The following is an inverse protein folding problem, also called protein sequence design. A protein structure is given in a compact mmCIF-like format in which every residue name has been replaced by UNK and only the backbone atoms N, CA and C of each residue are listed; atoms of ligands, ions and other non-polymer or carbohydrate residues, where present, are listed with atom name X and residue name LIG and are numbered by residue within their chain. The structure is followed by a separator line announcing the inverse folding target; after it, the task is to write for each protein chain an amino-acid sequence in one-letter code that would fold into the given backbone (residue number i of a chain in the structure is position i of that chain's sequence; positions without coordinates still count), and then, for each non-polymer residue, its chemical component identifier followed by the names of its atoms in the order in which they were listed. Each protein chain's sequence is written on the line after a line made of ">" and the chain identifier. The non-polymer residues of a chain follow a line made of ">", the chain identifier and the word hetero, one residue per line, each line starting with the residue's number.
data_IF_275571514677
#
_entry.id   IF_275571514677
#
_cell.length_a   1.000
_cell.length_b   1.000
_cell.length_c   1.000
_cell.angle_alpha   90.00
_cell.angle_beta   90.00
_cell.angle_gamma   90.00
#
_symmetry.space_group_name_H-M   'P 1'
#
loop_
_entity.id
_entity.type
_entity.pdbx_description
1 polymer ?
#
# COMPACT_ATOMS: atom_id res chain seq x y z
N UNK A 1 20.88 10.11 29.53
CA UNK A 1 19.62 9.24 29.21
C UNK A 1 18.63 10.11 27.85
N UNK A 2 18.98 10.06 27.07
CA UNK A 2 17.60 10.67 25.97
C UNK A 2 16.34 9.86 26.42
N UNK A 3 15.88 11.25 26.07
CA UNK A 3 14.30 11.34 26.44
C UNK A 3 13.40 10.19 25.14
N UNK A 4 12.86 9.88 24.95
CA UNK A 4 12.31 8.89 23.57
C UNK A 4 10.63 9.14 24.22
N UNK A 5 10.31 9.46 24.90
CA UNK A 5 8.89 9.99 25.47
C UNK A 5 8.09 10.67 24.15
N UNK A 6 8.55 11.63 23.29
CA UNK A 6 7.36 12.23 22.49
C UNK A 6 6.67 11.94 21.42
N UNK A 7 7.79 11.00 20.54
CA UNK A 7 7.40 10.18 19.39
C UNK A 7 6.36 8.18 19.79
N UNK A 8 6.79 8.22 20.52
CA UNK A 8 6.11 7.18 21.90
C UNK A 8 4.59 7.89 21.70
N UNK A 9 4.09 8.87 22.62
CA UNK A 9 3.04 9.86 22.57
C UNK A 9 1.92 9.91 21.81
N UNK A 10 3.00 10.39 20.21
CA UNK A 10 2.47 10.72 19.07
C UNK A 10 1.82 9.40 18.45
N UNK A 11 2.59 8.41 18.78
CA UNK A 11 2.33 7.25 17.83
C UNK A 11 1.27 6.43 18.68
N UNK A 12 0.88 6.33 19.86
CA UNK A 12 0.52 5.73 20.93
C UNK A 12 -0.90 6.91 20.13
N UNK A 13 -1.41 8.02 19.94
CA UNK A 13 -2.42 9.28 19.65
C UNK A 13 -2.42 8.31 18.55
N UNK A 14 -2.00 8.65 17.55
CA UNK A 14 -2.43 8.19 16.15
C UNK A 14 -3.01 6.80 15.92
N UNK A 15 -2.82 5.57 16.70
CA UNK A 15 -3.47 4.66 17.59
C UNK A 15 -4.41 4.64 17.97
N UNK A 16 -4.94 5.37 18.80
CA UNK A 16 -6.17 5.70 19.58
C UNK A 16 -7.31 6.36 18.24
N UNK A 17 -6.41 7.53 17.78
CA UNK A 17 -7.28 7.88 16.74
C UNK A 17 -7.45 7.27 14.94
N UNK A 18 -6.57 6.32 15.10
CA UNK A 18 -7.21 5.42 14.32
C UNK A 18 -8.22 4.00 14.87
N UNK A 19 -7.72 3.90 15.65
CA UNK A 19 -9.22 2.57 16.28
C UNK A 19 -9.95 3.34 16.18
N UNK A 20 -10.27 4.67 16.50
CA UNK A 20 -12.29 5.38 16.77
C UNK A 20 -12.20 5.74 15.16
N UNK A 21 -11.35 5.77 14.16
CA UNK A 21 -10.91 6.00 12.87
C UNK A 21 -11.92 4.47 12.14
N UNK A 22 -11.09 3.52 12.23
CA UNK A 22 -11.90 2.22 11.93
C UNK A 22 -12.72 1.96 12.36
N UNK A 23 -13.30 2.23 13.91
CA UNK A 23 -14.27 2.23 14.91
C UNK A 23 -15.51 2.90 14.07
N UNK A 24 -15.58 3.91 13.45
CA UNK A 24 -16.43 4.99 13.00
C UNK A 24 -16.18 4.18 11.10
N UNK A 25 -15.78 4.08 10.97
CA UNK A 25 -15.30 3.54 9.51
C UNK A 25 -16.17 2.71 9.13
N UNK A 26 -16.58 1.11 10.29
CA UNK A 26 -16.99 0.18 10.11
C UNK A 26 -18.64 0.84 9.40
N UNK A 27 -18.80 1.97 9.71
CA UNK A 27 -20.51 2.34 9.40
C UNK A 27 -20.41 3.16 7.97
N UNK A 28 -19.33 3.50 7.34
CA UNK A 28 -19.12 4.18 6.27
C UNK A 28 -18.75 3.29 4.71
N UNK A 29 -19.71 3.28 4.34
CA UNK A 29 -20.13 3.16 3.12
C UNK A 29 -18.95 4.00 2.82
N UNK A 30 -18.15 3.04 2.09
CA UNK A 30 -17.24 3.82 0.77
C UNK A 30 -18.05 4.42 -0.24
N UNK A 31 -18.05 5.57 -0.33
CA UNK A 31 -18.94 6.05 -1.61
C UNK A 31 -17.95 5.73 -2.84
N UNK A 32 -17.75 4.38 -3.04
CA UNK A 32 -16.86 4.03 -4.40
C UNK A 32 -17.97 3.96 -5.82
N UNK A 33 -17.34 4.21 -6.45
CA UNK A 33 -18.23 3.35 -7.48
C UNK A 33 -18.32 2.02 -7.15
N UNK A 34 -20.21 1.41 -7.55
CA UNK A 34 -20.64 0.10 -7.17
C UNK A 34 -19.91 -0.63 -7.44
N UNK A 35 -19.46 -1.29 -6.79
CA UNK A 35 -18.53 -2.90 -6.75
C UNK A 35 -19.11 -4.25 -7.17
N UNK A 36 -18.45 -4.86 -8.37
CA UNK A 36 -18.43 -5.86 -8.72
C UNK A 36 -18.68 -6.92 -7.80
N UNK A 37 -18.94 -8.31 -8.04
CA UNK A 37 -18.51 -9.72 -7.32
C UNK A 37 -17.01 -10.38 -7.96
N UNK A 38 -16.44 -10.54 -6.57
CA UNK A 38 -15.23 -11.56 -6.99
C UNK A 38 -15.27 -12.34 -8.31
N UNK A 39 -14.20 -11.84 -8.83
CA UNK A 39 -13.72 -13.24 -9.80
C UNK A 39 -12.66 -13.82 -9.84
N UNK A 40 -12.32 -15.03 -10.42
CA UNK A 40 -11.16 -16.26 -9.97
C UNK A 40 -10.04 -15.99 -10.78
N UNK A 41 -10.88 -15.65 -11.90
CA UNK A 41 -10.09 -16.01 -13.34
C UNK A 41 -9.13 -14.82 -12.93
N UNK A 42 -9.39 -13.21 -12.80
CA UNK A 42 -8.69 -11.94 -11.89
C UNK A 42 -7.87 -12.54 -11.50
N UNK A 43 -8.77 -12.92 -10.06
CA UNK A 43 -7.16 -13.36 -9.09
C UNK A 43 -6.44 -13.81 -9.22
N UNK A 44 -6.26 -15.14 -10.39
CA UNK A 44 -5.35 -16.38 -10.86
C UNK A 44 -4.66 -15.41 -11.63
N UNK A 45 -5.03 -14.42 -12.75
CA UNK A 45 -4.29 -13.70 -13.33
C UNK A 45 -3.73 -12.33 -12.49
N UNK A 46 -3.86 -11.71 -11.49
CA UNK A 46 -3.74 -10.56 -11.09
C UNK A 46 -2.37 -11.50 -10.12
N UNK A 47 -2.73 -12.06 -8.99
CA UNK A 47 -1.82 -12.66 -8.10
C UNK A 47 -0.58 -13.66 -8.74
N UNK A 48 -0.47 -14.22 -9.49
CA UNK A 48 0.20 -14.90 -10.72
C UNK A 48 1.37 -13.57 -10.95
N UNK A 49 1.28 -12.54 -11.19
CA UNK A 49 1.74 -11.25 -11.29
C UNK A 49 2.42 -10.56 -10.50
N UNK A 50 1.78 -10.96 -8.83
CA UNK A 50 2.22 -10.38 -7.57
C UNK A 50 1.30 -9.32 -7.36
N UNK A 51 0.60 -8.84 -7.94
CA UNK A 51 -0.36 -7.96 -7.03
C UNK A 51 -1.19 -8.87 -5.74
N UNK A 52 -1.72 -7.98 -5.15
CA UNK A 52 -2.01 -8.57 -3.84
C UNK A 52 -3.60 -7.82 -3.46
N UNK A 53 -4.46 -9.41 -3.20
CA UNK A 53 -5.97 -9.47 -2.95
C UNK A 53 -5.97 -8.51 -1.31
N UNK A 54 -7.13 -8.15 -1.38
CA UNK A 54 -7.91 -7.12 -0.09
C UNK A 54 -7.91 -8.49 1.01
N UNK A 55 -8.48 -9.15 0.64
CA UNK A 55 -8.93 -10.43 1.49
C UNK A 55 -7.53 -11.42 1.93
N UNK A 56 -6.39 -11.05 1.37
CA UNK A 56 -4.84 -11.95 1.99
C UNK A 56 -4.50 -10.75 2.79
N UNK A 57 -5.32 -9.78 2.92
CA UNK A 57 -4.55 -8.75 3.85
C UNK A 57 -5.38 -8.49 5.28
N UNK A 58 -6.18 -9.60 5.30
CA UNK A 58 -7.37 -9.59 6.06
C UNK A 58 -7.76 -7.92 6.21
N UNK A 59 -8.42 -7.18 5.57
CA UNK A 59 -8.54 -5.96 4.87
C UNK A 59 -10.77 -6.48 4.75
N UNK A 60 -11.02 -6.46 5.69
CA UNK A 60 -12.54 -6.66 5.26
C UNK A 60 -13.12 -5.51 5.33
N UNK A 61 -12.35 -4.25 5.01
CA UNK A 61 -13.16 -3.20 4.80
C UNK A 61 -13.25 -2.44 3.32
N UNK A 62 -12.22 -2.91 2.21
CA UNK A 62 -12.20 -2.35 0.98
C UNK A 62 -13.06 -3.49 -0.22
N UNK A 63 -13.48 -4.62 0.07
CA UNK A 63 -14.63 -5.05 -0.65
C UNK A 63 -13.22 -6.41 -1.48
N UNK A 64 -14.38 -6.10 -2.46
CA UNK A 64 -13.23 -7.54 -3.75
C UNK A 64 -12.10 -6.62 -4.22
N UNK A 65 -11.11 -6.93 -4.60
CA UNK A 65 -9.94 -6.11 -5.27
C UNK A 65 -8.71 -6.64 -4.52
N UNK A 66 -7.43 -5.80 -5.66
CA UNK A 66 -6.07 -6.01 -6.05
C UNK A 66 -5.53 -4.42 -5.70
N UNK A 67 -4.25 -4.65 -4.47
CA UNK A 67 -3.11 -3.76 -4.82
C UNK A 67 -1.82 -4.37 -5.69
N UNK A 68 -1.70 -3.02 -6.44
CA UNK A 68 -0.15 -2.95 -7.14
C UNK A 68 0.80 -2.54 -5.93
N UNK A 69 1.51 -3.19 -5.11
CA UNK A 69 1.82 -2.37 -3.61
C UNK A 69 3.51 -2.18 -4.51
N UNK A 70 4.11 -2.64 -5.18
CA UNK A 70 5.34 -2.28 -5.60
C UNK A 70 5.06 -0.30 -6.50
N UNK A 71 4.00 -0.06 -6.88
CA UNK A 71 3.88 1.05 -7.02
C UNK A 71 3.66 2.55 -5.66
N UNK A 72 3.81 1.85 -4.88
CA UNK A 72 3.73 2.52 -3.77
C UNK A 72 4.78 3.69 -3.22
N UNK A 73 3.91 4.89 -2.83
CA UNK A 73 4.76 6.21 -2.93
C UNK A 73 5.17 6.42 -1.32
N UNK A 74 6.33 7.33 -1.37
CA UNK A 74 6.70 7.55 0.35
C UNK A 74 5.49 8.22 1.04
N UNK A 75 5.41 8.24 2.43
CA UNK A 75 4.38 8.46 3.62
C UNK A 75 4.04 10.03 3.67
N UNK A 76 5.32 10.91 3.30
CA UNK A 76 5.28 12.25 3.42
C UNK A 76 5.37 13.01 2.47
N UNK A 77 4.36 13.26 1.51
CA UNK A 77 4.43 14.23 0.33
C UNK A 77 3.97 15.57 0.53
N UNK A 78 3.74 16.13 1.71
CA UNK A 78 3.38 17.41 2.11
C UNK A 78 2.10 17.86 1.04
N UNK A 79 1.11 16.94 0.71
CA UNK A 79 0.22 17.41 -0.16
C UNK A 79 -1.20 17.00 0.33
N UNK A 80 -1.31 16.79 1.49
CA UNK A 80 -2.72 16.65 2.38
C UNK A 80 -3.40 15.03 1.79
N UNK A 81 -2.62 13.96 1.81
CA UNK A 81 -2.86 13.00 2.31
C UNK A 81 -2.30 12.05 2.49
N UNK A 82 -2.78 10.37 2.13
CA UNK A 82 -2.01 9.53 2.51
C UNK A 82 -1.99 8.48 1.20
N UNK A 83 -0.41 8.54 0.19
CA UNK A 83 -0.34 7.94 -1.02
C UNK A 83 -1.23 6.33 -1.04
N UNK A 84 -1.80 6.04 -2.33
CA UNK A 84 -2.21 4.94 -2.53
C UNK A 84 -1.77 3.92 -3.21
N UNK A 85 -1.41 2.79 -3.65
CA UNK A 85 -1.02 2.37 -4.48
C UNK A 85 -1.82 1.93 -5.76
N UNK A 86 -1.30 1.07 -7.08
CA UNK A 86 -2.37 1.07 -8.13
C UNK A 86 -3.41 0.18 -7.93
N UNK A 87 -4.62 -0.01 -7.73
CA UNK A 87 -5.62 -0.85 -7.32
C UNK A 87 -6.50 -1.49 -8.40
N UNK A 88 -7.62 -2.61 -8.57
CA UNK A 88 -8.18 -2.94 -9.58
C UNK A 88 -9.07 -3.57 -9.14
N UNK A 89 -10.47 -2.96 -9.15
CA UNK A 89 -11.52 -3.10 -8.84
C UNK A 89 -12.53 -4.17 -9.45
N UNK A 90 -13.60 -5.27 -9.56
CA UNK A 90 -14.39 -5.70 -10.58
C UNK A 90 -16.15 -4.51 -10.01
N UNK A 91 -16.23 -4.44 -11.38
CA UNK A 91 -17.24 -3.65 -11.65
C UNK A 91 -18.72 -3.99 -11.50
N UNK A 92 -19.62 -3.39 -11.13
CA UNK A 92 -20.79 -3.87 -10.41
C UNK A 92 -22.24 -4.18 -12.29
N UNK A 93 -21.59 -3.30 -13.09
CA UNK A 93 -22.13 -3.12 -14.77
C UNK A 93 -21.24 -3.99 -15.25
N UNK A 94 -20.02 -4.96 -15.05
CA UNK A 94 -19.34 -5.74 -16.07
C UNK A 94 -18.07 -4.60 -15.74
N UNK A 95 -16.75 -5.68 -15.99
CA UNK A 95 -15.45 -5.34 -16.11
C UNK A 95 -14.70 -4.67 -15.06
N UNK A 96 -13.55 -4.40 -14.89
CA UNK A 96 -12.35 -4.17 -14.21
C UNK A 96 -12.35 -2.21 -13.86
N UNK A 97 -12.54 -2.00 -12.87
CA UNK A 97 -12.03 -0.45 -12.97
C UNK A 97 -10.99 -0.03 -11.95
N UNK A 98 -9.77 0.68 -12.86
CA UNK A 98 -8.12 0.74 -12.33
C UNK A 98 -8.27 1.89 -11.85
N UNK A 99 -7.93 2.13 -10.67
CA UNK A 99 -7.45 3.27 -9.87
C UNK A 99 -5.67 3.33 -10.00
N UNK A 100 -5.36 4.46 -11.18
CA UNK A 100 -3.68 4.30 -10.52
C UNK A 100 -2.98 5.24 -9.49
N UNK A 101 -2.32 4.56 -9.06
CA UNK A 101 -1.49 4.96 -7.50
C UNK A 101 -1.39 6.85 -7.83
N UNK A 102 -1.34 7.41 -6.60
CA UNK A 102 -1.79 8.70 -6.51
C UNK A 102 -0.76 9.55 -5.29
N UNK A 103 -0.45 10.37 -5.39
CA UNK A 103 0.51 11.17 -4.55
C UNK A 103 -0.50 11.54 -3.01
N UNK A 104 -1.59 11.53 -3.07
CA UNK A 104 -2.47 12.21 -1.76
C UNK A 104 -3.58 11.25 -1.84
N UNK A 105 -3.38 10.16 -2.19
CA UNK A 105 -5.25 8.86 -1.94
C UNK A 105 -6.39 9.60 -2.13
N UNK A 106 -6.20 10.33 -3.14
CA UNK A 106 -7.56 10.86 -3.62
C UNK A 106 -7.53 10.24 -5.01
N UNK A 107 -8.52 8.87 -5.71
CA UNK A 107 -8.58 8.75 -6.98
C UNK A 107 -9.16 9.85 -7.82
N UNK A 108 -8.21 10.52 -8.61
CA UNK A 108 -8.55 11.47 -9.63
C UNK A 108 -9.29 10.78 -10.55
N UNK A 109 -10.49 11.46 -11.16
CA UNK A 109 -11.62 10.33 -12.53
C UNK A 109 -10.53 10.26 -13.36
N UNK A 110 -9.86 11.83 -13.77
CA UNK A 110 -8.72 11.37 -15.16
C UNK A 110 -7.40 10.55 -15.34
N UNK A 111 -7.93 9.70 -13.90
CA UNK A 111 -6.10 8.70 -13.61
C UNK A 111 -6.83 7.25 -12.80
N UNK A 112 -8.39 6.92 -13.36
CA UNK A 112 -8.95 5.48 -13.05
C UNK A 112 -9.61 5.53 -14.54
N UNK A 113 -9.41 4.21 -15.00
CA UNK A 113 -9.94 3.65 -15.90
C UNK A 113 -10.49 2.35 -16.25
N UNK A 114 -11.38 2.38 -16.91
CA UNK A 114 -12.82 0.93 -17.12
C UNK A 114 -12.31 0.15 -18.29
N UNK A 115 -12.05 -1.17 -18.10
CA UNK A 115 -12.10 -2.38 -19.24
C UNK A 115 -13.14 -3.30 -18.96
N UNK A 116 -14.00 -3.42 -20.22
CA UNK A 116 -14.63 -4.28 -20.44
C UNK A 116 -14.95 -5.66 -19.76
N UNK A 117 -13.37 -5.89 -20.36
CA UNK A 117 -13.36 -7.61 -20.22
C UNK A 117 -11.96 -7.69 -19.52
N UNK A 118 -11.48 -8.95 -19.16
CA UNK A 118 -10.44 -9.17 -18.04
C UNK A 118 -9.19 -9.50 -19.32
N UNK A 119 -9.62 -9.49 -20.54
CA UNK A 119 -8.54 -9.48 -21.55
C UNK A 119 -7.75 -8.65 -21.99
N UNK A 120 -8.69 -6.95 -22.03
CA UNK A 120 -8.41 -6.13 -22.14
C UNK A 120 -7.50 -5.66 -21.12
N UNK A 121 -7.56 -5.79 -20.04
CA UNK A 121 -7.23 -5.73 -18.36
C UNK A 121 -5.53 -6.28 -18.65
N UNK A 122 -5.67 -7.41 -19.43
CA UNK A 122 -4.44 -8.51 -19.03
C UNK A 122 -3.39 -7.64 -20.54
N UNK A 123 -4.12 -7.10 -21.13
CA UNK A 123 -2.99 -6.88 -22.25
C UNK A 123 -2.70 -5.57 -22.16
N UNK A 124 -3.24 -4.71 -20.99
CA UNK A 124 -2.73 -3.44 -20.60
C UNK A 124 -1.74 -3.80 -18.62
N UNK A 125 -1.91 -4.89 -18.27
CA UNK A 125 -1.07 -4.94 -17.10
C UNK A 125 0.58 -4.39 -16.82
N UNK A 126 0.97 -4.72 -18.20
CA UNK A 126 2.77 -4.04 -18.16
C UNK A 126 3.00 -2.77 -18.04
N UNK A 127 1.24 -2.03 -18.68
CA UNK A 127 1.57 -0.43 -18.66
C UNK A 127 1.37 -0.47 -16.75
N UNK A 128 -0.06 -0.65 -16.53
CA UNK A 128 -0.45 -0.83 -15.53
C UNK A 128 0.68 -0.55 -13.80
N UNK A 129 1.31 -2.13 -14.11
CA UNK A 129 2.71 -2.02 -13.28
C UNK A 129 3.97 -1.45 -13.06
N UNK A 130 4.15 -0.18 -14.49
CA UNK A 130 4.93 0.23 -15.04
C UNK A 130 4.65 1.77 -14.37
N UNK A 131 3.57 1.91 -14.18
CA UNK A 131 2.83 3.45 -14.02
C UNK A 131 3.49 4.03 -12.54
N UNK A 132 3.85 4.92 -12.82
CA UNK A 132 4.31 6.02 -11.35
C UNK A 132 3.38 7.75 -11.50
N UNK A 133 3.34 8.28 -10.26
CA UNK A 133 2.84 9.18 -10.58
C UNK A 133 3.90 10.10 -10.97
N UNK A 134 3.24 11.10 -12.10
CA UNK A 134 3.87 12.16 -13.20
C UNK A 134 5.01 12.49 -12.10
N UNK A 135 6.53 13.46 -12.53
CA UNK A 135 7.17 14.12 -12.07
C UNK A 135 6.28 15.32 -12.04
N UNK A 136 6.70 15.88 -10.75
CA UNK A 136 6.04 17.48 -10.01
C UNK A 136 4.60 17.56 -9.28
N UNK A 137 3.75 16.31 -9.49
CA UNK A 137 2.74 15.94 -9.03
C UNK A 137 3.05 15.21 -7.07
N UNK A 138 3.54 14.28 -7.41
CA UNK A 138 4.21 13.79 -6.58
C UNK A 138 5.71 14.47 -6.33
N UNK A 139 5.34 15.30 -4.81
CA UNK A 139 6.27 16.02 -4.34
C UNK A 139 7.36 15.38 -3.71
N UNK A 140 8.59 14.72 -3.28
CA UNK A 140 9.71 13.92 -2.24
C UNK A 140 9.57 14.94 -1.30
N UNK A 141 9.21 14.22 -0.59
CA UNK A 141 10.04 15.01 0.86
C UNK A 141 11.71 15.04 0.97
N UNK A 142 12.13 16.33 0.91
CA UNK A 142 13.31 16.43 1.53
C UNK A 142 14.20 15.83 2.31
N UNK A 143 12.96 15.15 3.20
CA UNK A 143 13.50 13.49 4.10
C UNK A 143 12.24 13.16 4.24
N UNK A 144 12.42 11.71 3.74
CA UNK A 144 11.37 11.44 3.65
C UNK A 144 10.80 10.83 5.33
N UNK A 145 9.54 10.67 5.75
CA UNK A 145 9.06 10.22 6.94
C UNK A 145 9.10 8.89 6.98
N UNK A 146 9.72 8.03 8.32
CA UNK A 146 9.52 6.71 8.10
C UNK A 146 8.68 6.63 9.64
N UNK A 147 8.20 5.26 9.31
CA UNK A 147 7.35 4.70 10.75
C UNK A 147 7.81 4.40 12.31
N UNK A 148 9.11 4.28 11.62
CA UNK A 148 10.76 4.48 12.59
C UNK A 148 11.76 4.55 11.98
N UNK A 149 13.13 4.27 13.06
CA UNK A 149 14.10 4.69 12.52
C UNK A 149 15.18 3.11 12.15
N UNK A 150 14.85 2.22 11.86
CA UNK A 150 15.34 1.16 11.23
C UNK A 150 14.09 0.06 10.39
N UNK A 151 14.36 -0.64 9.50
CA UNK A 151 13.75 -1.46 8.81
C UNK A 151 13.13 -2.21 10.17
N UNK A 152 13.70 -2.87 11.02
CA UNK A 152 13.57 -4.26 11.92
C UNK A 152 12.53 -3.19 12.95
N UNK A 153 12.38 -2.01 13.06
CA UNK A 153 11.40 -1.26 13.50
C UNK A 153 10.26 -1.17 13.04
N UNK A 154 10.34 -0.63 11.70
CA UNK A 154 9.22 -0.75 11.13
C UNK A 154 8.55 -2.00 10.73
N UNK A 155 9.29 -2.96 10.93
CA UNK A 155 8.42 -4.48 10.93
C UNK A 155 7.84 -4.85 11.90
N UNK A 156 8.12 -4.26 13.03
CA UNK A 156 7.73 -5.06 14.46
C UNK A 156 6.65 -3.93 14.74
N UNK A 157 6.52 -2.55 13.73
CA UNK A 157 5.22 -1.72 13.66
C UNK A 157 4.22 -2.11 13.26
N UNK A 158 4.31 -2.88 11.95
CA UNK A 158 3.68 -3.73 11.30
C UNK A 158 3.09 -4.96 11.90
N UNK A 159 4.37 -5.66 12.40
CA UNK A 159 3.26 -6.88 13.28
C UNK A 159 2.76 -6.80 14.08
N UNK A 160 2.71 -5.19 15.22
CA UNK A 160 2.12 -4.89 16.42
C UNK A 160 1.16 -4.28 15.54
N UNK A 161 0.61 -3.96 14.59
CA UNK A 161 -0.69 -3.84 14.20
C UNK A 161 -0.73 -2.29 14.32
N UNK A 162 0.46 -1.31 14.40
CA UNK A 162 0.60 0.10 14.59
C UNK A 162 0.75 1.02 13.08
N UNK A 163 0.97 0.12 12.03
CA UNK A 163 0.69 0.77 10.97
C UNK A 163 0.35 -0.61 9.80
N UNK A 164 -0.37 0.09 8.64
CA UNK A 164 -1.11 -0.84 7.78
C UNK A 164 -0.21 -1.29 6.76
N UNK A 165 -0.48 -2.20 5.64
CA UNK A 165 0.41 -3.34 5.23
C UNK A 165 1.44 -2.41 4.06
N UNK A 166 0.14 -0.88 3.16
CA UNK A 166 0.27 0.19 2.08
C UNK A 166 1.99 0.84 3.10
N UNK A 167 1.16 0.83 4.48
CA UNK A 167 2.47 1.56 4.87
C UNK A 167 3.93 0.95 4.96
N UNK A 168 3.85 -0.19 5.36
CA UNK A 168 5.34 -0.96 5.55
C UNK A 168 5.51 -0.84 4.82
N UNK A 169 4.91 -1.11 3.01
CA UNK A 169 5.49 -1.14 1.73
C UNK A 169 5.81 -0.21 1.25
N UNK A 170 5.43 1.01 1.62
CA UNK A 170 5.88 2.37 1.55
C UNK A 170 7.16 2.78 2.07
N UNK A 171 7.32 2.52 3.23
CA UNK A 171 8.51 2.53 4.55
C UNK A 171 9.87 1.81 3.54
N UNK A 172 9.66 0.96 3.84
CA UNK A 172 10.61 -0.62 3.36
C UNK A 172 10.97 -0.42 1.69
N UNK A 173 10.09 0.23 0.95
CA UNK A 173 10.20 0.51 -0.66
C UNK A 173 11.71 1.92 -0.98
N UNK A 174 10.95 2.75 0.29
CA UNK A 174 12.26 4.00 0.15
C UNK A 174 13.40 4.13 0.84
N UNK A 175 13.15 3.36 2.25
CA UNK A 175 14.07 3.36 3.82
C UNK A 175 15.41 3.52 2.84
N UNK A 176 16.30 4.65 2.98
CA UNK A 176 17.79 4.60 3.10
C UNK A 176 18.48 3.60 4.02
N UNK A 177 18.50 2.25 3.02
CA UNK A 177 19.30 1.22 3.91
C UNK A 177 20.78 1.26 4.11
N UNK A 178 21.45 2.15 3.76
CA UNK A 178 22.86 2.34 3.83
C UNK A 178 22.98 2.89 4.79
N UNK A 179 22.25 3.65 5.28
CA UNK A 179 22.30 4.46 6.77
C UNK A 179 22.57 3.50 7.53
N UNK A 180 21.99 2.59 7.86
CA UNK A 180 21.97 1.81 8.63
C UNK A 180 22.68 0.22 8.65
N UNK A 181 23.06 0.01 9.62
CA UNK A 181 24.29 -1.05 9.85
C UNK A 181 23.74 -2.34 9.22
N UNK A 182 22.32 -2.63 9.46
CA UNK A 182 21.88 -4.07 9.02
C UNK A 182 21.22 -3.51 7.93
N UNK A 183 20.80 -2.67 7.57
CA UNK A 183 20.43 -2.74 5.97
C UNK A 183 19.61 -3.24 5.50
N UNK A 184 19.22 -3.77 4.50
CA UNK A 184 18.08 -4.80 3.62
C UNK A 184 18.09 -6.43 4.69
N UNK A 185 19.38 -6.52 5.25
CA UNK A 185 19.08 -7.80 6.02
C UNK A 185 17.91 -7.97 7.33
N UNK A 186 17.68 -6.67 7.75
CA UNK A 186 16.87 -7.09 8.91
C UNK A 186 15.50 -7.33 8.25
N UNK A 187 15.20 -6.90 6.87
CA UNK A 187 13.27 -6.61 6.29
C UNK A 187 13.64 -8.78 6.16
N UNK A 188 15.23 -9.15 5.50
CA UNK A 188 14.99 -10.48 5.27
C UNK A 188 14.96 -11.69 6.87
N UNK A 189 15.44 -10.97 8.08
CA UNK A 189 15.22 -11.35 9.18
C UNK A 189 13.80 -11.34 9.51
N UNK A 190 13.34 -10.16 9.57
CA UNK A 190 12.01 -9.98 9.81
C UNK A 190 10.97 -11.29 8.94
N UNK A 191 11.10 -11.10 7.48
CA UNK A 191 10.29 -12.02 6.93
C UNK A 191 10.99 -13.52 7.33
N UNK A 192 11.87 -14.03 7.60
CA UNK A 192 12.06 -15.17 8.09
C UNK A 192 11.59 -15.21 9.62
N UNK A 193 11.67 -14.70 10.35
CA UNK A 193 10.94 -14.66 11.74
C UNK A 193 9.34 -14.50 12.07
N UNK A 194 8.75 -14.06 10.35
CA UNK A 194 6.94 -14.54 10.33
C UNK A 194 6.29 -12.98 10.95
N UNK A 195 7.59 -12.23 11.18
CA UNK A 195 7.08 -10.48 11.26
C UNK A 195 6.44 -9.81 10.35
N UNK A 196 6.83 -10.25 9.08
CA UNK A 196 6.13 -9.67 7.28
C UNK A 196 5.41 -11.10 6.45
N UNK A 197 4.63 -11.16 6.36
CA UNK A 197 4.26 -12.57 5.39
C UNK A 197 4.70 -12.13 3.67
N UNK A 198 4.74 -13.48 3.34
CA UNK A 198 5.87 -13.64 2.06
C UNK A 198 5.27 -12.64 1.00
N UNK A 199 3.77 -12.89 1.02
CA UNK A 199 3.06 -11.89 -0.67
C UNK A 199 3.94 -10.09 -0.15
N UNK A 200 3.76 -9.48 1.35
CA UNK A 200 4.26 -8.75 1.67
C UNK A 200 5.80 -8.17 0.81
N UNK A 201 6.60 -9.00 1.29
CA UNK A 201 7.77 -9.25 1.48
C UNK A 201 8.55 -9.63 -0.21
N UNK A 202 7.62 -10.21 -0.98
CA UNK A 202 8.17 -10.26 -2.14
C UNK A 202 7.33 -8.85 -3.12
N UNK A 203 6.42 -8.56 -2.33
CA UNK A 203 6.07 -6.76 -3.08
C UNK A 203 7.35 -5.95 -2.78
N UNK A 204 7.91 -5.96 -1.69
CA UNK A 204 8.95 -4.94 -1.01
C UNK A 204 10.09 -5.58 -2.16
N UNK A 205 10.61 -6.58 -2.24
CA UNK A 205 11.78 -7.23 -3.47
C UNK A 205 11.43 -6.48 -4.55
N UNK A 206 10.31 -6.64 -5.44
CA UNK A 206 9.65 -6.09 -6.66
C UNK A 206 9.88 -4.44 -6.84
N UNK A 207 9.36 -4.08 -5.71
CA UNK A 207 9.38 -2.04 -5.90
C UNK A 207 11.02 -2.04 -5.56
N UNK A 208 11.66 -2.47 -5.00
CA UNK A 208 13.22 -2.23 -5.24
C UNK A 208 14.04 -2.44 -6.67
N UNK A 209 13.53 -3.70 -6.88
CA UNK A 209 14.28 -3.78 -8.35
C UNK A 209 13.19 -2.65 -9.33
N UNK A 210 12.60 -2.09 -9.26
CA UNK A 210 12.18 -1.02 -10.58
C UNK A 210 13.14 -0.05 -10.00
#
# INVERSE_FOLDING_TARGET
>A
MPKSKPRKKAAAKKKQQRREFHAAARDVAIEGYPQGTWDDDAQELLTSRGWVAYRDLEMDQLGDGWEWLPSQLPLDAGVGGEPGPTSVFPNVEGGYDVELASANGTVDPDRSGHYDTLEDLAADLDVLEAWRVPVGEYVLPDSPSFSANTPWEICQLYAGGMIDHWELVADLLHFPYEETAEGFAAVERAHRGGFIPTILFDAIVRGRAA
#
